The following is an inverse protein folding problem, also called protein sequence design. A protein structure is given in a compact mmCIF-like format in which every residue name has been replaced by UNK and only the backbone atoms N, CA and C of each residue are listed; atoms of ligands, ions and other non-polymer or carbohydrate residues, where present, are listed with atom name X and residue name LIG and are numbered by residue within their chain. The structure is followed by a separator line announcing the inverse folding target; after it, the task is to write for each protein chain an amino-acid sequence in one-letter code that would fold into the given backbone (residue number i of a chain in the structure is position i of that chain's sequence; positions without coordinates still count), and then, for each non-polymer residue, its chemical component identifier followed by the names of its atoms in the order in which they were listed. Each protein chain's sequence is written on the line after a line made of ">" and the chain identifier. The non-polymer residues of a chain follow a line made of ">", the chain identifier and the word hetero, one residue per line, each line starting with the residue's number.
data_IF_005615900988
#
_entry.id   IF_005615900988
#
_cell.length_a   1.000
_cell.length_b   1.000
_cell.length_c   1.000
_cell.angle_alpha   90.00
_cell.angle_beta   90.00
_cell.angle_gamma   90.00
#
_symmetry.space_group_name_H-M   'P 1'
#
loop_
_entity.id
_entity.type
_entity.pdbx_description
1 polymer ?
#
# COMPACT_ATOMS: atom_id res chain seq x y z
N UNK A 1 10.10 6.21 8.99
CA UNK A 1 8.54 6.60 7.89
C UNK A 1 9.44 8.07 7.60
N UNK A 2 9.57 8.22 6.29
CA UNK A 2 9.26 9.64 5.57
C UNK A 2 8.37 9.66 4.61
N UNK A 3 7.19 10.75 5.13
CA UNK A 3 6.07 11.24 4.20
C UNK A 3 6.23 12.23 3.17
N UNK A 4 5.72 11.92 2.71
CA UNK A 4 5.98 12.86 1.34
C UNK A 4 4.38 13.73 0.80
N UNK A 5 4.52 15.09 1.54
CA UNK A 5 3.39 15.87 0.89
C UNK A 5 3.51 16.73 -0.19
N UNK A 6 2.30 15.73 -0.70
CA UNK A 6 1.72 16.65 -2.05
C UNK A 6 1.04 17.61 -2.24
N UNK A 7 1.21 19.02 -1.85
CA UNK A 7 0.40 19.91 -1.84
C UNK A 7 -0.44 20.33 -3.18
N UNK A 8 -1.56 19.97 -3.35
CA UNK A 8 -2.85 20.64 -3.76
C UNK A 8 -3.95 20.05 -3.26
N UNK A 9 -3.91 20.66 -1.82
CA UNK A 9 -5.31 21.00 -0.93
C UNK A 9 -5.84 19.31 -0.60
N UNK A 10 -5.73 18.30 -1.15
CA UNK A 10 -6.41 17.24 -0.52
C UNK A 10 -5.59 15.79 -0.43
N UNK A 11 -4.42 15.40 -0.75
CA UNK A 11 -4.00 14.77 -0.54
C UNK A 11 -2.52 14.89 0.03
N UNK A 12 -2.40 14.14 1.42
CA UNK A 12 -1.13 13.82 2.08
C UNK A 12 -0.70 12.19 2.57
N UNK A 13 -0.02 11.67 1.86
CA UNK A 13 0.72 9.97 1.75
C UNK A 13 1.62 10.19 2.68
N UNK A 14 1.26 9.58 3.76
CA UNK A 14 2.41 8.73 4.91
C UNK A 14 3.11 7.73 3.72
N UNK A 15 4.19 8.47 2.96
CA UNK A 15 4.81 7.18 2.26
C UNK A 15 5.97 6.56 3.34
N UNK A 16 5.88 5.52 3.38
CA UNK A 16 6.53 5.40 3.97
C UNK A 16 7.53 4.48 2.87
N UNK A 17 9.08 5.32 3.11
CA UNK A 17 10.19 5.16 2.41
C UNK A 17 10.96 4.69 3.29
N UNK A 18 11.51 3.85 2.44
CA UNK A 18 12.56 2.96 3.49
C UNK A 18 13.67 3.27 3.44
N UNK A 19 14.52 3.60 3.62
CA UNK A 19 16.25 4.29 2.94
C UNK A 19 16.62 2.89 1.57
N UNK A 20 15.94 1.57 1.58
CA UNK A 20 16.30 0.84 0.75
C UNK A 20 15.59 1.12 -0.70
N UNK A 21 14.45 1.95 -0.95
CA UNK A 21 13.65 2.06 -1.60
C UNK A 21 13.92 3.19 -2.68
N UNK A 22 13.53 3.24 -4.12
CA UNK A 22 13.94 4.12 -5.07
C UNK A 22 12.87 4.44 -5.86
N UNK A 23 12.15 5.12 -6.25
CA UNK A 23 10.31 5.55 -6.93
C UNK A 23 10.92 6.03 -8.53
N UNK A 24 10.07 5.55 -8.97
CA UNK A 24 10.15 5.83 -10.51
C UNK A 24 10.49 7.33 -10.62
N UNK A 25 11.09 7.81 -11.63
CA UNK A 25 10.87 9.81 -11.45
C UNK A 25 9.77 10.80 -11.88
N UNK A 26 9.28 9.51 -12.58
CA UNK A 26 7.61 10.07 -12.67
C UNK A 26 7.00 10.02 -12.12
N UNK A 27 7.17 9.02 -10.77
CA UNK A 27 5.86 8.42 -9.91
C UNK A 27 4.66 9.60 -9.24
N UNK A 28 5.62 10.73 -8.72
CA UNK A 28 4.59 11.37 -8.18
C UNK A 28 3.91 12.76 -9.02
N UNK A 29 4.31 12.25 -10.34
CA UNK A 29 3.34 13.43 -11.05
C UNK A 29 2.65 12.31 -11.49
N UNK A 30 2.95 11.01 -11.93
CA UNK A 30 1.54 10.00 -12.26
C UNK A 30 0.47 9.71 -11.07
N UNK A 31 0.83 9.72 -10.00
CA UNK A 31 -0.01 10.24 -9.06
C UNK A 31 -0.71 11.27 -8.98
N UNK A 32 -0.13 12.71 -9.18
CA UNK A 32 -0.91 13.99 -8.75
C UNK A 32 -1.91 13.75 -10.28
N UNK A 33 -1.14 13.19 -11.40
CA UNK A 33 -2.64 13.18 -12.53
C UNK A 33 -3.59 12.29 -12.32
N UNK A 34 -3.45 11.14 -11.89
CA UNK A 34 -4.23 10.35 -11.40
C UNK A 34 -5.34 10.62 -10.68
N UNK A 35 -4.99 11.22 -9.28
CA UNK A 35 -6.03 11.93 -8.31
C UNK A 35 -6.43 13.09 -8.80
N UNK A 36 -5.99 14.16 -9.78
CA UNK A 36 -6.99 14.82 -10.95
C UNK A 36 -8.15 14.35 -11.51
N UNK A 37 -7.91 13.19 -12.60
CA UNK A 37 -8.35 12.64 -13.32
C UNK A 37 -9.66 11.78 -12.22
N UNK A 38 -9.26 11.53 -11.23
CA UNK A 38 -10.12 10.76 -10.00
C UNK A 38 -10.13 11.27 -9.01
N UNK A 39 -10.64 11.82 -8.46
CA UNK A 39 -11.00 13.33 -7.43
C UNK A 39 -12.01 12.66 -6.51
N UNK A 40 -12.45 11.50 -6.37
CA UNK A 40 -12.95 10.20 -5.64
C UNK A 40 -11.99 9.72 -4.79
N UNK A 41 -10.93 9.00 -5.73
CA UNK A 41 -10.32 7.98 -5.08
C UNK A 41 -9.73 8.50 -3.56
N UNK A 42 -9.97 7.30 -2.31
CA UNK A 42 -9.24 7.38 -1.05
C UNK A 42 -8.21 7.11 -1.52
N UNK A 43 -7.59 5.78 -1.93
CA UNK A 43 -6.59 4.81 -2.03
C UNK A 43 -5.97 4.30 -3.48
N UNK A 44 -5.08 4.67 -3.86
CA UNK A 44 -4.39 4.70 -5.09
C UNK A 44 -3.07 3.69 -4.55
N UNK A 45 -2.97 2.83 -5.66
CA UNK A 45 -1.90 1.72 -5.30
C UNK A 45 -1.30 1.47 -6.45
N UNK A 46 0.23 1.21 -6.61
CA UNK A 46 0.85 0.76 -8.44
C UNK A 46 1.60 -0.72 -8.08
N UNK A 47 1.78 -0.72 -9.36
CA UNK A 47 3.09 -2.16 -9.28
C UNK A 47 4.58 -1.63 -8.51
N UNK A 48 5.10 -2.75 -8.56
CA UNK A 48 6.13 -2.55 -8.06
C UNK A 48 7.57 -4.06 -8.58
N UNK A 49 8.88 -3.42 -8.49
CA UNK A 49 9.83 -4.62 -8.58
C UNK A 49 10.77 -4.54 -7.83
N UNK A 50 11.93 -5.03 -8.33
CA UNK A 50 13.15 -5.21 -7.14
C UNK A 50 14.25 -4.74 -8.33
N UNK A 51 15.37 -3.94 -7.48
CA UNK A 51 16.63 -3.48 -8.02
C UNK A 51 17.26 -4.71 -7.36
N UNK A 52 18.55 -5.33 -8.28
CA UNK A 52 19.68 -6.13 -7.79
C UNK A 52 20.50 -5.11 -7.20
N UNK A 53 21.56 -6.07 -7.03
CA UNK A 53 22.94 -5.45 -6.53
C UNK A 53 23.61 -4.61 -7.49
N UNK A 54 23.35 -4.75 -8.67
CA UNK A 54 23.89 -3.61 -9.87
C UNK A 54 22.96 -2.45 -10.17
N UNK A 55 21.71 -2.76 -9.11
CA UNK A 55 20.51 -1.38 -9.46
C UNK A 55 19.69 -1.80 -10.95
N UNK A 56 20.20 -3.28 -11.39
CA UNK A 56 19.14 -3.28 -12.49
C UNK A 56 17.94 -3.85 -11.98
N UNK A 57 16.98 -3.67 -12.66
CA UNK A 57 15.31 -3.75 -12.36
C UNK A 57 14.99 -5.47 -12.91
N UNK A 58 14.49 -5.87 -11.61
CA UNK A 58 14.21 -7.22 -11.89
C UNK A 58 12.68 -7.76 -11.14
N UNK A 59 12.28 -8.99 -11.19
CA UNK A 59 11.32 -9.57 -10.31
C UNK A 59 10.03 -8.17 -10.29
N UNK A 60 9.42 -8.05 -12.17
CA UNK A 60 8.32 -6.93 -11.45
C UNK A 60 6.93 -8.03 -10.85
N UNK A 61 6.51 -7.21 -10.15
CA UNK A 61 4.95 -7.28 -9.42
C UNK A 61 3.64 -6.32 -9.87
N UNK A 62 3.27 -7.33 -10.92
CA UNK A 62 1.91 -6.74 -11.48
C UNK A 62 0.72 -7.26 -10.88
N UNK A 63 -0.03 -6.25 -10.21
CA UNK A 63 -1.06 -6.46 -8.93
C UNK A 63 -2.45 -6.37 -9.84
N UNK A 64 -3.29 -7.24 -9.67
CA UNK A 64 -4.89 -6.88 -10.00
C UNK A 64 -5.59 -5.85 -9.52
N UNK A 65 -6.23 -5.42 -10.21
CA UNK A 65 -7.63 -4.60 -9.80
C UNK A 65 -7.76 -4.98 -8.03
N UNK A 66 -8.83 -3.75 -7.67
CA UNK A 66 -8.85 -4.03 -6.16
C UNK A 66 -9.61 -5.65 -6.24
N UNK A 67 -9.27 -6.34 -4.94
CA UNK A 67 -10.26 -7.33 -4.34
C UNK A 67 -9.57 -7.38 -3.12
N UNK A 68 -10.99 -7.24 -2.26
CA UNK A 68 -10.80 -7.31 -1.10
C UNK A 68 -10.90 -9.12 -0.41
N UNK A 69 -11.72 -10.02 -1.18
CA UNK A 69 -11.08 -11.33 -1.25
C UNK A 69 -9.71 -11.66 -1.10
N UNK A 70 -8.77 -11.08 -1.91
CA UNK A 70 -7.25 -11.14 -2.11
C UNK A 70 -6.73 -10.64 -0.63
N UNK A 71 -7.33 -9.24 -0.38
CA UNK A 71 -6.56 -8.66 0.61
C UNK A 71 -6.82 -9.30 1.76
N UNK A 72 -7.60 -10.00 1.86
CA UNK A 72 -7.61 -11.15 3.30
C UNK A 72 -7.04 -11.88 3.55
N UNK A 73 -6.53 -12.53 2.42
CA UNK A 73 -5.38 -13.65 1.64
C UNK A 73 -3.71 -13.21 2.00
N UNK A 74 -3.63 -12.00 1.26
CA UNK A 74 -2.44 -11.73 1.31
C UNK A 74 -2.43 -9.98 1.27
N UNK A 75 -1.19 -9.28 1.86
CA UNK A 75 -0.79 -8.01 1.28
C UNK A 75 -0.41 -8.20 0.06
N UNK A 76 -1.02 -7.91 -0.78
CA UNK A 76 -1.29 -8.35 -2.51
C UNK A 76 -0.53 -6.49 -3.01
N UNK A 77 -1.18 -5.41 -2.30
CA UNK A 77 -0.95 -4.24 -2.44
C UNK A 77 0.73 -3.63 -2.17
N UNK A 78 1.02 -4.20 -1.21
CA UNK A 78 2.43 -3.97 -1.11
C UNK A 78 2.87 -2.30 -1.01
N UNK A 79 4.09 -2.06 -2.30
CA UNK A 79 4.34 -0.88 -2.08
C UNK A 79 3.93 -0.32 -4.36
N UNK A 80 3.36 0.68 -4.21
CA UNK A 80 3.67 2.04 -3.86
C UNK A 80 2.00 2.26 -3.52
N UNK A 81 2.00 2.81 -2.45
CA UNK A 81 0.43 3.20 -1.99
C UNK A 81 0.37 5.11 -1.32
N UNK A 82 -0.84 5.57 -1.82
CA UNK A 82 -1.23 6.97 -1.78
C UNK A 82 -2.56 6.98 -1.42
N UNK A 83 -3.03 7.44 -0.07
CA UNK A 83 -4.31 7.58 0.38
C UNK A 83 -4.22 9.20 1.35
N UNK A 84 -5.78 9.17 1.11
CA UNK A 84 -6.04 10.68 1.85
C UNK A 84 -5.48 10.66 3.38
N UNK A 85 -5.13 11.17 3.30
CA UNK A 85 -4.60 11.98 5.11
C UNK A 85 -5.86 12.19 6.11
N UNK A 86 -6.91 12.41 5.55
CA UNK A 86 -8.38 12.44 6.33
C UNK A 86 -8.45 10.91 6.51
N UNK A 87 -8.45 9.64 5.62
CA UNK A 87 -8.44 8.56 5.56
C UNK A 87 -8.01 7.85 6.88
N UNK A 88 -7.06 8.44 6.72
CA UNK A 88 -5.16 7.55 7.41
C UNK A 88 -5.86 7.94 8.82
N UNK A 89 -6.11 9.32 9.38
CA UNK A 89 -6.55 9.74 10.69
C UNK A 89 -8.10 9.20 11.05
N UNK A 90 -8.43 9.27 10.25
CA UNK A 90 -10.14 8.47 10.56
C UNK A 90 -9.70 6.79 10.98
N UNK A 91 -9.01 6.12 10.69
CA UNK A 91 -8.57 4.60 11.09
C UNK A 91 -7.54 4.45 12.11
N UNK A 92 -7.23 5.63 12.55
CA UNK A 92 -6.13 5.97 14.06
C UNK A 92 -4.73 5.88 13.57
N UNK A 93 -4.30 5.97 11.85
CA UNK A 93 -2.30 5.82 11.86
C UNK A 93 -2.25 4.67 11.95
N UNK A 94 -0.66 4.40 11.99
CA UNK A 94 -0.35 3.20 12.09
C UNK A 94 -0.39 2.70 13.81
N UNK A 95 -0.19 1.19 13.67
CA UNK A 95 -0.21 0.81 15.06
C UNK A 95 1.24 0.16 15.49
N UNK A 96 1.45 0.19 16.76
CA UNK A 96 2.76 -0.01 17.50
C UNK A 96 2.86 -1.73 17.00
N UNK A 97 1.69 -2.20 17.36
CA UNK A 97 2.19 -3.73 18.11
C UNK A 97 1.55 -4.74 16.70
N UNK A 98 1.63 -4.15 15.72
CA UNK A 98 1.66 -4.78 13.95
C UNK A 98 3.18 -4.38 13.55
N UNK A 99 4.20 -3.77 14.26
CA UNK A 99 5.14 -3.39 13.70
C UNK A 99 5.80 -5.06 12.60
N UNK A 100 6.45 -4.40 11.48
CA UNK A 100 6.87 -5.37 10.32
C UNK A 100 5.70 -5.56 9.58
N UNK A 101 4.37 -5.56 10.10
CA UNK A 101 3.11 -5.51 8.90
C UNK A 101 1.83 -4.81 9.31
N UNK A 102 2.43 -3.30 9.57
CA UNK A 102 1.75 -2.10 10.06
C UNK A 102 1.26 -1.63 8.85
N UNK A 103 1.63 -1.75 7.14
CA UNK A 103 0.96 -1.16 5.99
C UNK A 103 0.16 -2.01 5.95
N UNK A 104 -0.20 -3.78 6.47
CA UNK A 104 -1.20 -4.47 6.09
C UNK A 104 -1.69 -4.45 6.94
N UNK A 105 -2.33 -4.10 8.32
CA UNK A 105 -3.15 -3.64 9.02
C UNK A 105 -3.75 -2.11 9.45
N UNK A 106 -3.17 -1.23 8.35
CA UNK A 106 -3.57 -0.29 8.00
C UNK A 106 -4.84 -0.29 6.71
N UNK A 107 -3.84 -1.08 5.86
CA UNK A 107 -4.94 -1.27 4.62
C UNK A 107 -6.35 -2.57 4.62
N UNK A 108 -6.22 -3.15 5.98
CA UNK A 108 -7.41 -3.90 6.26
C UNK A 108 -8.35 -3.02 6.61
N UNK A 109 -7.60 -1.74 7.52
CA UNK A 109 -8.71 -1.12 8.57
C UNK A 109 -9.22 0.15 7.68
N UNK A 110 -8.47 0.51 6.49
CA UNK A 110 -9.19 1.52 5.44
C UNK A 110 -9.86 0.64 4.70
N UNK A 111 -9.53 -0.29 4.21
CA UNK A 111 -10.80 -1.26 3.54
C UNK A 111 -12.11 -1.71 4.59
N UNK A 112 -12.36 -1.84 5.86
CA UNK A 112 -12.72 -1.56 6.57
C UNK A 112 -14.18 -0.39 6.61
N UNK A 113 -13.00 0.83 7.00
CA UNK A 113 -13.79 1.88 7.10
C UNK A 113 -14.75 2.78 6.03
N UNK A 114 -14.00 2.31 4.43
CA UNK A 114 -14.83 2.16 3.35
C UNK A 114 -15.76 1.37 3.54
N UNK A 115 -16.01 0.17 4.21
CA UNK A 115 -17.63 -0.61 4.20
C UNK A 115 -17.21 -1.73 3.12
N UNK A 116 -15.92 -1.84 3.27
CA UNK A 116 -15.01 -3.07 2.30
C UNK A 116 -15.64 -2.97 0.38
N UNK A 117 -14.90 -2.21 0.08
CA UNK A 117 -15.66 -2.02 -1.58
C UNK A 117 -15.54 -3.33 -2.32
N UNK A 118 -16.56 -3.61 -3.10
CA UNK A 118 -16.65 -4.73 -4.12
C UNK A 118 -14.88 -4.65 -4.74
N UNK A 119 -15.10 -6.30 -5.74
CA UNK A 119 -14.18 -6.13 -6.95
C UNK A 119 -13.79 -4.96 -7.59
N UNK A 120 -13.02 -4.19 -8.18
CA UNK A 120 -12.37 -3.41 -8.78
C UNK A 120 -12.60 -1.82 -7.88
N UNK A 121 -13.05 -1.83 -6.57
CA UNK A 121 -12.79 -1.10 -5.75
C UNK A 121 -13.49 0.80 -5.82
N UNK A 122 -14.84 0.03 -6.38
CA UNK A 122 -15.95 1.23 -6.09
C UNK A 122 -16.88 1.16 -5.72
N UNK A 123 -17.39 2.22 -5.26
CA UNK A 123 -18.66 2.37 -4.02
C UNK A 123 -19.22 3.76 -5.02
N UNK A 124 -20.66 3.42 -4.98
CA UNK A 124 -21.55 4.33 -5.73
C UNK A 124 -21.17 4.88 -7.12
N UNK A 125 -21.00 4.08 -7.74
CA UNK A 125 -19.64 4.02 -9.21
C UNK A 125 -18.69 4.83 -9.00
N UNK A 126 -18.53 5.31 -7.82
CA UNK A 126 -16.92 6.01 -7.60
C UNK A 126 -16.11 5.13 -7.36
N UNK A 127 -14.36 5.56 -7.93
CA UNK A 127 -13.57 4.80 -7.51
C UNK A 127 -13.13 5.32 -6.31
N UNK A 128 -13.07 4.18 -5.00
CA UNK A 128 -12.35 4.88 -3.54
C UNK A 128 -11.26 3.83 -3.81
N UNK A 129 -11.21 2.59 -3.99
CA UNK A 129 -9.59 2.74 -3.91
C UNK A 129 -9.16 1.96 -5.61
N UNK A 130 -8.56 2.40 -5.86
CA UNK A 130 -7.84 2.42 -7.52
C UNK A 130 -6.56 1.55 -7.20
N UNK A 131 -5.68 0.70 -8.43
CA UNK A 131 -4.72 0.37 -8.99
C UNK A 131 -4.40 0.92 -10.30
N UNK A 132 -3.44 1.82 -9.88
CA UNK A 132 -2.78 2.66 -11.45
C UNK A 132 -1.36 1.69 -11.66
N UNK A 133 -1.95 0.74 -12.97
CA UNK A 133 -1.16 -0.18 -13.52
C UNK A 133 0.49 -0.06 -13.80
N UNK A 134 0.77 0.83 -13.14
CA UNK A 134 2.48 1.11 -13.42
C UNK A 134 3.57 0.72 -12.33
N UNK A 135 5.06 0.44 -13.16
CA UNK A 135 5.92 0.07 -11.61
C UNK A 135 5.91 1.29 -11.48
N UNK A 136 6.12 1.65 -10.11
CA UNK A 136 6.43 3.24 -9.53
C UNK A 136 7.49 3.00 -8.69
N UNK A 137 7.36 2.17 -8.00
CA UNK A 137 8.21 1.58 -6.64
C UNK A 137 9.32 0.62 -7.14
N UNK A 138 10.61 0.64 -6.54
CA UNK A 138 11.87 -0.09 -6.96
C UNK A 138 12.29 -0.69 -5.38
N UNK A 139 11.96 -2.16 -5.07
CA UNK A 139 12.57 -2.50 -3.72
C UNK A 139 14.39 -2.87 -3.98
N UNK A 140 15.48 -2.09 -3.16
CA UNK A 140 16.86 -2.89 -3.41
C UNK A 140 16.71 -3.79 -2.43
N UNK A 141 17.28 -4.59 -3.24
CA UNK A 141 17.51 -6.18 -2.74
C UNK A 141 18.94 -5.83 -1.86
N UNK A 142 18.98 -6.49 -1.30
CA UNK A 142 19.91 -6.63 0.37
C UNK A 142 20.04 -8.06 1.16
N UNK A 143 21.17 -8.26 1.38
CA UNK A 143 21.41 -9.54 2.28
C UNK A 143 20.88 -8.95 3.82
N UNK A 144 19.85 -9.94 4.35
CA UNK A 144 19.24 -9.40 5.36
C UNK A 144 17.53 -8.63 4.98
N UNK A 145 17.36 -8.11 3.74
CA UNK A 145 16.12 -7.52 3.34
C UNK A 145 15.07 -8.95 3.51
N UNK A 146 13.80 -8.60 4.06
CA UNK A 146 12.80 -9.17 3.62
C UNK A 146 11.91 -9.04 2.10
N UNK A 147 12.71 -8.29 1.33
CA UNK A 147 13.06 -8.01 -0.17
C UNK A 147 13.44 -9.51 -0.88
N UNK A 148 14.28 -10.39 0.37
CA UNK A 148 15.25 -11.78 -0.26
C UNK A 148 14.20 -12.71 0.25
N UNK A 149 14.13 -13.05 1.56
CA UNK A 149 13.44 -14.16 1.54
C UNK A 149 12.36 -13.69 2.92
N UNK A 150 11.12 -14.84 2.88
CA UNK A 150 10.48 -14.56 3.67
C UNK A 150 10.31 -14.97 5.51
N UNK A 151 11.54 -16.14 5.28
CA UNK A 151 11.88 -16.39 7.04
C UNK A 151 12.48 -15.02 7.42
N UNK A 152 13.21 -14.09 6.89
CA UNK A 152 14.23 -12.90 6.77
C UNK A 152 13.60 -12.57 8.57
N UNK A 153 12.13 -12.20 8.65
CA UNK A 153 11.66 -11.50 10.04
C UNK A 153 10.69 -12.33 10.73
N UNK A 154 10.50 -12.88 11.25
CA UNK A 154 9.50 -14.29 12.05
C UNK A 154 8.06 -12.81 12.65
N UNK A 155 8.51 -12.18 13.12
CA UNK A 155 7.59 -11.34 13.76
C UNK A 155 6.66 -10.63 12.80
N UNK A 156 7.05 -10.52 11.59
CA UNK A 156 6.50 -9.41 10.26
C UNK A 156 5.28 -10.57 10.18
N UNK A 157 5.32 -11.81 9.89
CA UNK A 157 4.31 -12.86 9.62
C UNK A 157 3.50 -12.62 11.07
N UNK A 158 3.52 -12.79 12.27
CA UNK A 158 3.40 -12.93 13.34
C UNK A 158 1.79 -11.32 13.73
N UNK A 159 2.61 -10.30 13.42
CA UNK A 159 1.78 -9.28 13.11
C UNK A 159 1.11 -8.81 11.99
N UNK A 160 1.07 -9.65 10.93
CA UNK A 160 0.47 -9.31 10.07
C UNK A 160 -0.80 -10.85 10.71
N UNK A 161 -0.51 -11.87 11.08
CA UNK A 161 -1.89 -12.34 11.51
C UNK A 161 -2.35 -12.00 12.46
N UNK A 162 -2.06 -11.20 13.27
CA UNK A 162 -2.51 -10.46 14.24
C UNK A 162 -3.72 -9.39 13.38
N UNK A 163 -2.92 -8.77 12.53
CA UNK A 163 -3.61 -7.34 11.85
C UNK A 163 -5.05 -8.37 11.21
N UNK A 164 -4.62 -9.29 10.34
CA UNK A 164 -6.20 -10.13 10.11
C UNK A 164 -6.82 -10.61 11.00
N UNK A 165 -6.85 -11.43 11.93
CA UNK A 165 -7.39 -11.57 13.02
C UNK A 165 -8.55 -10.69 13.48
N UNK A 166 -7.73 -9.73 13.71
CA UNK A 166 -8.53 -8.07 14.24
C UNK A 166 -9.25 -7.58 13.38
N UNK A 167 -8.82 -7.95 11.76
CA UNK A 167 -9.87 -7.46 11.18
C UNK A 167 -10.75 -8.23 11.02
N UNK A 168 -10.99 -9.63 10.68
CA UNK A 168 -11.85 -10.47 10.81
C UNK A 168 -13.02 -10.26 12.18
N UNK A 169 -12.28 -10.42 13.51
CA UNK A 169 -13.16 -10.34 14.27
C UNK A 169 -14.14 -8.59 14.27
N UNK A 170 -13.94 -7.85 13.74
CA UNK A 170 -14.59 -6.58 13.65
C UNK A 170 -15.50 -6.76 12.36
N UNK A 171 -15.77 -8.15 11.92
CA UNK A 171 -16.59 -8.19 10.88
C UNK A 171 -18.01 -8.98 11.20
N UNK A 172 -17.35 -9.68 12.37
CA UNK A 172 -18.77 -10.60 12.91
C UNK A 172 -19.46 -10.23 14.27
#
# INVERSE_FOLDING_TARGET
>A
VMAVQIRAGRIVTPLAIHPTTLLAPHALLRLAQTIAEQPDAQLIYTDEDKLDEQGLRCLPFFKPDWSPALLVTQNYIGHLVCVRRALVRAVGGFRDETEGSQDYDLLLRIAQHLGNPPAGGRLDGRAAILHLPEVLYHWRMHAGSTSSSSGAKPYAHEAGRLALERALDTRY
#
